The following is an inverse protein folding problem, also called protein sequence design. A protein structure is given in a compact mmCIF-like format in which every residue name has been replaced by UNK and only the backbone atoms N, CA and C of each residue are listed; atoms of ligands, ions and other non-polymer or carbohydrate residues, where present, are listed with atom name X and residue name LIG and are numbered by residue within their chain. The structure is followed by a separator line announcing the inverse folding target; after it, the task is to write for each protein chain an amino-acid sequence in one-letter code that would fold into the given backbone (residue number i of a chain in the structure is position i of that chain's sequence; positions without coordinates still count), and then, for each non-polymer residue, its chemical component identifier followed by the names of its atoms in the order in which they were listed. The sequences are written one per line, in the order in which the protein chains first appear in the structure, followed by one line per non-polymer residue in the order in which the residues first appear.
data_IF_440090609101
#
_entry.id   IF_440090609101
#
_cell.length_a   1.000
_cell.length_b   1.000
_cell.length_c   1.000
_cell.angle_alpha   90.00
_cell.angle_beta   90.00
_cell.angle_gamma   90.00
#
_symmetry.space_group_name_H-M   'P 1'
#
loop_
_entity.id
_entity.type
_entity.pdbx_description
1 polymer ?
#
# COMPACT_ATOMS: atom_id res chain seq x y z
N UNK A 1 1.53 -16.91 -15.82
CA UNK A 1 -0.11 -17.13 -15.76
C UNK A 1 -0.14 -18.44 -16.70
N UNK A 2 -0.63 -19.52 -16.61
CA UNK A 2 -1.20 -20.61 -17.20
C UNK A 2 -1.92 -20.62 -18.03
N UNK A 3 -2.40 -20.14 -19.12
CA UNK A 3 -3.17 -19.45 -19.83
C UNK A 3 -3.99 -20.75 -20.59
N UNK A 4 -3.60 -22.35 -20.38
CA UNK A 4 -4.09 -22.82 -20.65
C UNK A 4 -5.36 -23.69 -19.83
N UNK A 5 -5.13 -23.22 -19.11
CA UNK A 5 -6.51 -23.53 -17.80
C UNK A 5 -8.02 -22.52 -18.22
N UNK A 6 -7.35 -21.86 -19.03
CA UNK A 6 -8.72 -21.00 -19.42
C UNK A 6 -9.86 -21.19 -21.12
N UNK A 7 -10.70 -21.25 -20.54
CA UNK A 7 -11.44 -21.85 -21.95
C UNK A 7 -11.52 -21.00 -23.02
N UNK A 8 -10.51 -21.04 -23.62
CA UNK A 8 -9.75 -20.27 -24.60
C UNK A 8 -9.69 -20.73 -26.49
N UNK A 9 -9.81 -20.36 -26.87
CA UNK A 9 -9.89 -20.57 -28.55
C UNK A 9 -8.30 -20.92 -28.02
N UNK A 10 -7.44 -22.12 -28.89
CA UNK A 10 -5.60 -22.48 -28.83
C UNK A 10 -4.86 -21.37 -29.67
N UNK A 11 -5.88 -20.53 -30.97
CA UNK A 11 -5.08 -19.75 -31.63
C UNK A 11 -5.12 -18.14 -30.72
N UNK A 12 -5.83 -18.14 -29.79
CA UNK A 12 -6.09 -16.98 -28.93
C UNK A 12 -4.96 -16.77 -27.54
N UNK A 13 -5.10 -18.47 -27.09
CA UNK A 13 -3.44 -18.66 -26.29
C UNK A 13 -2.46 -18.54 -27.33
N UNK A 14 -1.90 -18.90 -27.91
CA UNK A 14 -1.14 -18.74 -28.75
C UNK A 14 -1.17 -17.09 -28.96
N UNK A 15 -1.88 -16.62 -29.47
CA UNK A 15 -1.85 -15.46 -29.76
C UNK A 15 -1.01 -14.55 -28.18
N UNK A 16 -1.47 -14.67 -27.13
CA UNK A 16 -1.10 -14.08 -25.91
C UNK A 16 0.36 -14.46 -24.95
N UNK A 17 0.40 -15.78 -25.42
CA UNK A 17 2.02 -16.34 -25.31
C UNK A 17 2.89 -15.63 -26.37
N UNK A 18 2.69 -15.07 -27.39
CA UNK A 18 3.33 -14.59 -28.49
C UNK A 18 3.45 -13.10 -27.74
N UNK A 19 2.35 -12.82 -27.36
CA UNK A 19 2.19 -11.09 -27.06
C UNK A 19 3.12 -11.06 -26.22
N UNK A 20 3.45 -12.08 -25.21
CA UNK A 20 3.92 -12.10 -23.64
C UNK A 20 3.72 -11.14 -22.89
N UNK A 21 1.94 -11.49 -22.64
CA UNK A 21 0.89 -10.88 -21.70
C UNK A 21 0.75 -11.51 -20.45
N UNK A 22 1.46 -11.79 -19.63
CA UNK A 22 1.45 -12.36 -17.91
C UNK A 22 0.94 -12.04 -17.41
N UNK A 23 -0.38 -11.42 -17.33
CA UNK A 23 -1.61 -11.27 -16.57
C UNK A 23 -2.93 -10.91 -17.02
N UNK A 24 -4.11 -11.47 -16.80
CA UNK A 24 -5.11 -11.11 -17.18
C UNK A 24 -5.48 -9.41 -16.73
N UNK A 25 -4.84 -8.85 -15.99
CA UNK A 25 -4.90 -7.36 -15.41
C UNK A 25 -4.37 -6.82 -16.76
N UNK A 26 -3.17 -7.15 -17.63
CA UNK A 26 -2.37 -6.44 -19.28
C UNK A 26 -3.63 -6.53 -19.71
N UNK A 27 -4.58 -7.60 -19.92
CA UNK A 27 -5.56 -7.53 -20.69
C UNK A 27 -6.22 -6.84 -20.92
N UNK A 28 -6.91 -6.59 -19.42
CA UNK A 28 -7.94 -5.42 -19.26
C UNK A 28 -7.56 -4.15 -19.58
N UNK A 29 -5.96 -4.11 -19.32
CA UNK A 29 -5.71 -1.89 -19.62
C UNK A 29 -5.69 -1.75 -20.79
N UNK A 30 -5.68 -2.52 -21.57
CA UNK A 30 -5.73 -2.40 -23.16
C UNK A 30 -6.89 -2.07 -23.65
N UNK A 31 -7.50 -0.87 -24.62
CA UNK A 31 -8.27 -1.12 -25.24
C UNK A 31 -8.44 -2.55 -25.82
N UNK A 32 -9.74 -2.98 -26.60
CA UNK A 32 -10.05 -3.61 -27.60
C UNK A 32 -9.01 -3.32 -28.82
N UNK A 33 -8.74 -2.04 -29.19
CA UNK A 33 -8.37 -2.17 -30.74
C UNK A 33 -6.66 -2.13 -30.10
N UNK A 34 -6.15 -1.64 -28.92
CA UNK A 34 -4.68 -1.96 -28.79
C UNK A 34 -4.53 -3.86 -28.89
N UNK A 35 -5.03 -4.12 -28.06
CA UNK A 35 -5.24 -5.90 -28.32
C UNK A 35 -5.54 -6.52 -29.79
N UNK A 36 -6.27 -5.90 -30.76
CA UNK A 36 -5.99 -6.27 -32.13
C UNK A 36 -4.93 -5.88 -32.67
N UNK A 37 -4.42 -4.75 -32.36
CA UNK A 37 -3.13 -4.66 -33.01
C UNK A 37 -2.10 -5.07 -32.53
N UNK A 38 -1.65 -5.92 -30.84
CA UNK A 38 -0.52 -6.66 -30.60
C UNK A 38 -0.63 -7.74 -30.80
N UNK A 39 -1.85 -8.58 -30.63
CA UNK A 39 -2.17 -9.98 -30.92
C UNK A 39 -2.46 -10.46 -32.30
N UNK A 40 -2.67 -9.51 -33.11
CA UNK A 40 -3.03 -9.72 -34.43
C UNK A 40 -4.03 -10.26 -35.08
N UNK A 41 -5.46 -10.44 -33.86
CA UNK A 41 -6.09 -11.00 -34.13
C UNK A 41 -7.81 -10.04 -34.03
N UNK A 42 -8.94 -11.56 -34.70
CA UNK A 42 -10.12 -10.55 -35.07
C UNK A 42 -10.65 -9.72 -34.15
N UNK A 43 -11.89 -8.60 -34.43
CA UNK A 43 -12.33 -8.00 -33.34
C UNK A 43 -13.10 -9.00 -32.84
N UNK A 44 -13.82 -10.28 -32.96
CA UNK A 44 -14.80 -11.02 -32.73
C UNK A 44 -14.16 -11.83 -31.85
N UNK A 45 -13.06 -12.79 -31.78
CA UNK A 45 -11.43 -13.30 -30.83
C UNK A 45 -11.55 -12.33 -30.06
N UNK A 46 -10.77 -11.01 -29.82
CA UNK A 46 -11.01 -10.20 -29.00
C UNK A 46 -11.81 -9.82 -27.82
N UNK A 47 -13.14 -9.50 -28.57
CA UNK A 47 -14.39 -9.45 -27.79
C UNK A 47 -14.32 -11.02 -27.18
N UNK A 48 -14.41 -12.26 -27.13
CA UNK A 48 -14.26 -13.78 -26.83
C UNK A 48 -13.57 -13.59 -25.67
N UNK A 49 -12.22 -13.07 -26.06
CA UNK A 49 -10.89 -12.75 -24.65
C UNK A 49 -11.38 -12.30 -23.71
N UNK A 50 -12.08 -10.98 -24.30
CA UNK A 50 -12.43 -10.12 -23.30
C UNK A 50 -13.68 -10.38 -22.28
N UNK A 51 -14.90 -11.21 -22.87
CA UNK A 51 -15.67 -11.54 -22.44
C UNK A 51 -15.55 -12.57 -21.39
N UNK A 52 -14.37 -13.36 -21.69
CA UNK A 52 -14.16 -14.95 -21.04
C UNK A 52 -13.55 -14.55 -19.34
N UNK A 53 -12.14 -13.55 -19.95
CA UNK A 53 -11.23 -13.28 -19.06
C UNK A 53 -12.15 -12.21 -18.15
N UNK A 54 -13.38 -11.26 -17.85
CA UNK A 54 -14.26 -10.81 -17.35
C UNK A 54 -15.06 -11.61 -16.57
N UNK A 55 -15.61 -12.87 -17.06
CA UNK A 55 -16.42 -13.49 -16.54
C UNK A 55 -15.63 -14.31 -15.42
N UNK A 56 -13.99 -14.56 -15.83
CA UNK A 56 -13.37 -15.46 -15.06
C UNK A 56 -12.77 -14.44 -13.41
N UNK A 57 -13.13 -12.76 -13.89
CA UNK A 57 -12.69 -11.95 -12.86
C UNK A 57 -14.37 -11.79 -11.81
N UNK A 58 -15.31 -12.41 -12.33
CA UNK A 58 -16.84 -11.85 -11.89
C UNK A 58 -16.62 -13.01 -10.30
N UNK A 59 -15.72 -13.24 -9.56
CA UNK A 59 -15.15 -13.79 -8.27
C UNK A 59 -16.14 -12.60 -7.60
N UNK A 60 -16.47 -11.40 -8.19
CA UNK A 60 -17.51 -10.22 -7.16
C UNK A 60 -18.20 -10.20 -8.22
N UNK A 61 -19.79 -11.09 -7.77
CA UNK A 61 -20.99 -11.03 -8.21
C UNK A 61 -21.22 -9.23 -7.37
N UNK A 62 -22.43 -8.87 -8.28
CA UNK A 62 -23.10 -7.50 -7.93
C UNK A 62 -23.62 -8.03 -6.06
N UNK A 63 -23.49 -7.34 -5.13
CA UNK A 63 -23.99 -7.09 -4.05
C UNK A 63 -24.69 -6.24 -3.79
N UNK A 64 -26.22 -6.41 -2.89
CA UNK A 64 -26.92 -5.49 -2.82
C UNK A 64 -26.54 -4.95 -1.72
N UNK A 65 -26.78 -3.19 -1.54
CA UNK A 65 -26.08 -2.81 -0.61
C UNK A 65 -26.56 -3.28 1.08
N UNK A 66 -27.76 -4.19 1.46
CA UNK A 66 -28.30 -5.09 1.82
C UNK A 66 -27.27 -6.23 2.75
N UNK A 67 -26.52 -6.68 1.35
CA UNK A 67 -25.60 -8.05 1.76
C UNK A 67 -24.46 -7.32 2.13
N UNK A 68 -23.54 -6.48 1.37
CA UNK A 68 -22.62 -5.59 2.40
C UNK A 68 -22.99 -5.38 3.32
N UNK A 69 -24.37 -4.77 4.04
CA UNK A 69 -24.34 -4.08 5.18
C UNK A 69 -24.43 -5.62 6.12
N UNK A 70 -25.03 -6.81 5.61
CA UNK A 70 -25.33 -8.06 6.52
C UNK A 70 -23.67 -8.67 6.78
N UNK A 71 -23.08 -8.99 5.77
CA UNK A 71 -21.44 -9.47 5.85
C UNK A 71 -20.74 -8.51 7.06
N UNK A 72 -20.83 -9.27 8.37
CA UNK A 72 -20.27 -8.85 9.63
C UNK A 72 -19.12 -8.97 9.31
N UNK A 73 -18.21 -10.29 8.75
CA UNK A 73 -17.19 -10.25 8.34
C UNK A 73 -16.50 -9.46 7.91
N UNK A 74 -16.81 -9.30 6.82
CA UNK A 74 -15.93 -8.15 5.65
C UNK A 74 -16.15 -6.65 6.28
N UNK A 75 -16.95 -6.10 7.10
CA UNK A 75 -17.01 -5.15 7.67
C UNK A 75 -16.21 -5.30 9.34
N UNK A 76 -16.31 -6.09 9.63
CA UNK A 76 -14.82 -6.36 10.64
C UNK A 76 -13.86 -6.08 10.39
N UNK A 77 -13.22 -6.96 9.41
CA UNK A 77 -11.82 -6.91 8.20
C UNK A 77 -11.55 -5.12 7.85
N UNK A 78 -12.90 -4.96 7.48
CA UNK A 78 -12.26 -3.39 6.96
C UNK A 78 -12.39 -2.26 8.36
N UNK A 79 -12.57 -2.92 8.84
CA UNK A 79 -12.70 -1.74 10.45
C UNK A 79 -11.56 -1.82 11.51
N UNK A 80 -10.87 -3.16 11.23
CA UNK A 80 -9.52 -3.05 11.73
C UNK A 80 -8.40 -1.61 11.65
N UNK A 81 -7.73 -1.33 13.03
CA UNK A 81 -7.45 -0.13 12.39
C UNK A 81 -6.21 -0.10 13.48
N UNK A 82 -5.12 0.96 12.72
CA UNK A 82 -3.86 1.17 13.59
C UNK A 82 -3.65 1.86 14.50
N UNK A 83 -4.14 1.99 15.64
CA UNK A 83 -3.86 3.35 16.81
C UNK A 83 -2.74 3.92 16.60
N UNK A 84 -2.87 5.22 16.25
CA UNK A 84 -2.25 6.56 16.66
C UNK A 84 -1.33 6.81 18.02
N UNK A 85 -1.74 5.89 19.04
CA UNK A 85 -1.03 5.52 20.52
C UNK A 85 -1.73 6.81 21.32
N UNK A 86 -2.51 7.85 20.84
CA UNK A 86 -2.97 9.24 21.04
C UNK A 86 -4.42 8.50 21.37
N UNK A 87 -5.16 8.93 22.30
CA UNK A 87 -6.53 8.75 22.50
C UNK A 87 -7.23 9.96 21.40
N UNK A 88 -6.94 11.00 21.74
CA UNK A 88 -7.45 12.27 21.11
C UNK A 88 -7.94 12.27 19.59
N UNK A 89 -6.41 11.62 19.01
CA UNK A 89 -6.13 11.32 17.37
C UNK A 89 -6.86 9.88 16.97
N UNK A 90 -6.90 9.02 17.97
CA UNK A 90 -7.49 7.92 17.88
C UNK A 90 -9.42 8.17 17.66
N UNK A 91 -9.70 8.75 18.92
CA UNK A 91 -11.18 9.51 18.27
C UNK A 91 -11.32 10.21 17.78
N UNK A 92 -10.55 10.96 17.03
CA UNK A 92 -10.98 11.82 15.42
C UNK A 92 -10.70 10.81 14.20
N UNK A 93 -10.01 10.14 14.98
CA UNK A 93 -9.77 9.04 13.51
C UNK A 93 -10.92 7.83 13.76
N UNK A 94 -12.05 7.58 14.73
CA UNK A 94 -13.14 6.52 14.60
C UNK A 94 -11.87 5.27 15.20
N UNK A 95 -11.00 5.09 16.20
CA UNK A 95 -10.12 4.22 16.53
C UNK A 95 -8.85 3.87 15.24
N UNK A 96 -8.82 5.09 14.95
CA UNK A 96 -7.09 5.22 14.35
C UNK A 96 -7.31 4.99 12.26
N UNK A 97 -6.14 4.14 11.86
CA UNK A 97 -5.40 4.66 10.27
C UNK A 97 -6.13 3.26 10.19
N UNK A 98 -6.78 3.07 8.98
CA UNK A 98 -8.13 2.11 8.09
C UNK A 98 -6.04 1.02 7.79
N UNK A 99 -6.20 -0.46 8.11
CA UNK A 99 -5.34 -1.25 7.35
C UNK A 99 -5.28 -1.50 6.12
N UNK A 100 -6.13 -1.38 4.95
CA UNK A 100 -6.53 -1.00 4.10
C UNK A 100 -6.59 0.29 3.28
N UNK A 101 -5.69 0.49 2.77
CA UNK A 101 -5.68 2.23 1.94
C UNK A 101 -4.72 2.94 2.10
N UNK A 102 -4.29 3.92 1.35
CA UNK A 102 -3.04 4.91 2.10
C UNK A 102 -3.89 6.06 2.99
N UNK A 103 -3.41 6.41 3.39
CA UNK A 103 -3.64 7.66 4.64
C UNK A 103 -2.68 8.73 4.18
N UNK A 104 -2.81 9.84 3.77
CA UNK A 104 -2.28 11.22 3.45
C UNK A 104 -1.97 11.81 4.64
N UNK A 105 -1.06 12.35 5.15
CA UNK A 105 -0.63 13.64 6.49
C UNK A 105 -0.34 14.79 5.45
N UNK A 106 -0.65 15.63 5.56
CA UNK A 106 -0.54 16.86 4.68
C UNK A 106 -0.28 17.99 5.64
N UNK A 107 0.47 18.80 5.49
CA UNK A 107 0.55 19.99 6.51
C UNK A 107 1.97 20.71 6.31
N UNK A 108 2.05 22.07 6.76
CA UNK A 108 3.43 22.81 6.70
C UNK A 108 4.37 22.35 7.47
N UNK A 109 5.56 22.81 7.18
CA UNK A 109 6.81 22.66 8.25
C UNK A 109 6.78 22.55 9.16
N UNK A 110 7.43 21.74 10.07
CA UNK A 110 7.29 21.34 11.84
C UNK A 110 5.85 21.18 12.47
N UNK A 111 4.62 21.26 11.33
CA UNK A 111 3.59 20.67 11.88
C UNK A 111 3.42 19.16 12.46
N UNK A 112 4.31 18.81 12.64
CA UNK A 112 4.51 17.05 13.42
C UNK A 112 4.63 16.08 12.57
N UNK A 113 4.11 16.16 11.32
CA UNK A 113 4.23 15.24 10.53
C UNK A 113 5.15 13.38 10.38
N UNK A 114 6.46 14.27 10.87
CA UNK A 114 7.13 12.95 11.10
C UNK A 114 7.49 12.44 12.20
N UNK A 115 6.87 13.06 14.01
CA UNK A 115 6.48 12.61 15.12
C UNK A 115 5.44 11.82 14.95
N UNK A 116 4.47 11.88 13.77
CA UNK A 116 3.50 10.74 13.87
C UNK A 116 3.66 9.85 13.07
N UNK A 117 4.44 9.92 12.06
CA UNK A 117 5.30 8.94 11.57
C UNK A 117 6.13 7.81 12.22
N UNK A 118 6.70 8.26 12.86
CA UNK A 118 7.84 7.67 14.02
C UNK A 118 6.93 7.12 15.16
N UNK A 119 5.79 7.69 15.64
CA UNK A 119 5.30 7.52 16.99
C UNK A 119 4.37 5.85 16.15
N UNK A 120 3.96 5.86 14.72
CA UNK A 120 3.05 4.57 14.07
C UNK A 120 4.07 3.94 13.83
N UNK A 121 5.53 3.81 13.85
CA UNK A 121 6.27 2.80 13.39
C UNK A 121 6.40 2.02 15.25
N UNK A 122 5.98 3.02 16.14
CA UNK A 122 6.04 2.28 17.43
C UNK A 122 4.83 1.51 17.90
N UNK A 123 3.68 1.80 17.31
CA UNK A 123 2.64 1.82 17.71
C UNK A 123 2.24 0.69 16.77
N UNK A 124 2.74 0.08 15.33
CA UNK A 124 2.25 -0.77 14.67
C UNK A 124 3.21 -1.96 15.55
N UNK A 125 4.32 -2.16 16.28
CA UNK A 125 4.69 -2.99 17.03
C UNK A 125 3.85 -3.91 18.29
N UNK A 126 3.12 -2.96 18.97
CA UNK A 126 1.90 -3.42 20.07
C UNK A 126 1.51 -4.57 19.57
N UNK A 127 0.81 -5.36 20.74
CA UNK A 127 -0.60 -6.06 20.50
C UNK A 127 -1.06 -5.73 19.94
N UNK A 128 -2.40 -6.56 19.45
CA UNK A 128 -3.74 -6.10 18.78
C UNK A 128 -4.38 -5.59 20.11
N UNK A 129 -4.39 -6.32 21.15
CA UNK A 129 -5.64 -5.21 22.21
C UNK A 129 -5.03 -3.98 22.73
N UNK A 130 -3.91 -3.73 22.40
CA UNK A 130 -3.23 -2.11 22.30
C UNK A 130 -2.83 -1.08 21.06
N UNK A 131 -3.65 -1.91 20.38
CA UNK A 131 -4.00 -1.07 18.72
C UNK A 131 -2.95 -1.01 18.02
N UNK A 132 -2.23 -2.17 18.76
CA UNK A 132 -1.00 -2.65 17.32
C UNK A 132 -0.89 -3.90 16.72
N UNK A 133 -0.34 -3.95 15.49
CA UNK A 133 -0.53 -4.88 14.90
C UNK A 133 0.80 -6.43 15.17
N UNK A 134 1.33 -6.46 16.71
CA UNK A 134 3.16 -7.31 16.43
C UNK A 134 3.43 -7.46 15.61
N UNK A 135 4.01 -6.40 14.75
CA UNK A 135 4.99 -6.31 13.88
C UNK A 135 5.22 -5.81 13.15
N UNK A 136 6.15 -5.29 12.70
CA UNK A 136 7.70 -4.02 12.28
C UNK A 136 7.35 -3.05 11.16
N UNK A 137 7.70 -2.13 10.98
CA UNK A 137 7.14 -0.86 9.89
C UNK A 137 8.40 -0.72 9.14
N UNK A 138 8.43 -0.70 7.88
CA UNK A 138 9.35 0.28 7.22
C UNK A 138 9.03 1.68 6.50
N UNK A 139 9.90 2.21 6.57
CA UNK A 139 10.12 3.87 6.90
C UNK A 139 10.94 4.11 5.46
N UNK A 140 10.22 4.94 4.46
CA UNK A 140 11.13 5.06 3.27
C UNK A 140 11.37 6.56 3.31
N UNK A 141 12.41 7.10 3.36
CA UNK A 141 13.23 8.69 3.55
C UNK A 141 13.51 8.88 2.11
N UNK A 142 12.77 9.59 1.70
CA UNK A 142 13.05 10.36 0.23
C UNK A 142 14.09 11.48 0.26
N UNK A 143 13.99 12.20 0.86
CA UNK A 143 14.98 13.55 1.03
C UNK A 143 15.72 13.79 2.15
N UNK A 144 15.59 13.65 3.41
CA UNK A 144 16.48 14.23 4.67
C UNK A 144 16.68 11.78 4.58
N UNK A 145 17.80 12.22 6.04
CA UNK A 145 18.21 11.05 6.73
C UNK A 145 16.80 10.60 7.79
N UNK A 146 16.70 9.30 7.83
CA UNK A 146 16.10 8.90 8.78
C UNK A 146 16.25 9.39 10.44
N UNK A 147 15.21 10.07 10.94
CA UNK A 147 15.78 10.55 12.21
C UNK A 147 15.58 10.18 13.78
N UNK A 148 16.93 9.55 13.51
CA UNK A 148 16.81 7.82 14.70
C UNK A 148 17.56 8.63 16.02
N UNK A 149 17.77 9.34 16.22
CA UNK A 149 17.98 10.24 17.66
C UNK A 149 16.72 10.63 18.00
N UNK A 150 15.92 11.08 17.24
CA UNK A 150 14.33 11.42 17.46
C UNK A 150 13.95 10.23 17.89
N UNK A 151 13.73 9.09 17.03
CA UNK A 151 12.91 7.59 17.26
C UNK A 151 13.50 7.12 18.69
N UNK A 152 15.09 7.15 18.99
CA UNK A 152 15.60 6.78 20.30
C UNK A 152 14.61 7.73 21.29
N UNK A 153 14.71 8.76 21.18
CA UNK A 153 13.77 9.60 22.27
C UNK A 153 12.25 8.80 22.84
N UNK A 154 11.51 9.10 21.49
CA UNK A 154 10.48 8.66 21.62
C UNK A 154 10.37 7.01 22.20
N UNK A 155 11.22 6.07 21.30
CA UNK A 155 11.13 4.50 22.19
C UNK A 155 11.36 5.02 23.72
N UNK A 156 11.99 5.65 24.12
CA UNK A 156 12.94 6.09 25.92
C UNK A 156 11.06 6.23 26.59
N UNK A 157 10.66 7.08 25.75
CA UNK A 157 9.34 7.86 26.42
C UNK A 157 8.01 6.92 26.36
N UNK A 158 8.06 5.64 25.62
CA UNK A 158 7.12 4.72 25.68
C UNK A 158 6.20 4.68 26.94
N UNK A 159 7.00 4.56 27.70
CA UNK A 159 6.54 4.01 28.90
C UNK A 159 5.46 5.40 29.86
N UNK A 160 5.35 6.15 28.94
CA UNK A 160 5.33 8.01 29.47
C UNK A 160 3.81 7.93 28.66
N UNK A 161 3.87 7.67 27.25
CA UNK A 161 2.94 8.04 26.18
C UNK A 161 2.09 6.95 26.01
N UNK A 162 2.33 5.93 26.41
CA UNK A 162 1.61 4.57 25.84
C UNK A 162 1.40 4.16 27.98
N UNK A 163 0.80 4.89 28.35
CA UNK A 163 0.08 4.73 30.16
C UNK A 163 -0.85 4.01 29.56
N UNK A 164 -1.59 3.18 28.47
CA UNK A 164 -2.60 2.70 28.67
C UNK A 164 -2.31 1.30 28.07
N UNK A 165 -0.63 1.02 28.25
CA UNK A 165 0.11 -0.42 27.73
C UNK A 165 0.61 -0.75 29.38
N UNK A 166 0.65 -1.73 30.01
CA UNK A 166 1.25 -2.48 30.97
C UNK A 166 2.55 -2.03 30.60
N UNK A 167 3.80 -1.84 31.70
CA UNK A 167 5.34 -1.69 31.44
C UNK A 167 5.81 -3.03 31.08
N UNK A 168 5.65 -4.18 31.50
CA UNK A 168 6.08 -5.45 31.39
C UNK A 168 5.86 -5.53 30.05
N UNK A 169 4.68 -4.94 29.13
CA UNK A 169 4.78 -5.31 27.72
C UNK A 169 5.87 -4.38 26.81
N UNK A 170 5.53 -3.40 26.88
CA UNK A 170 6.51 -2.06 26.78
C UNK A 170 8.26 -2.83 26.81
N UNK A 171 8.41 -3.36 27.72
CA UNK A 171 9.84 -3.55 28.27
C UNK A 171 10.19 -4.68 27.23
N UNK A 172 8.97 -5.60 27.19
CA UNK A 172 9.49 -7.22 25.90
C UNK A 172 9.48 -6.24 24.49
N UNK A 173 8.93 -5.56 23.92
CA UNK A 173 9.11 -4.99 22.84
C UNK A 173 10.51 -4.42 22.26
N UNK A 174 10.80 -4.82 21.63
CA UNK A 174 12.38 -3.86 21.30
C UNK A 174 12.14 -3.95 19.99
N UNK A 175 11.59 -2.23 20.36
CA UNK A 175 11.16 -1.76 19.10
C UNK A 175 12.10 -0.79 18.07
N UNK A 176 12.93 -0.81 17.97
CA UNK A 176 14.18 -0.57 17.06
C UNK A 176 14.57 -1.84 15.81
N UNK A 177 14.29 -3.21 16.72
CA UNK A 177 14.85 -4.01 16.01
C UNK A 177 13.90 -4.08 14.55
N UNK A 178 12.41 -4.15 14.91
CA UNK A 178 11.55 -4.30 13.98
C UNK A 178 11.21 -2.49 12.96
N UNK A 179 11.88 -2.05 12.68
CA UNK A 179 11.98 -0.57 11.64
C UNK A 179 13.10 -0.89 11.09
N UNK A 180 12.52 -1.40 9.75
CA UNK A 180 13.27 -1.12 8.21
C UNK A 180 13.32 -0.02 7.45
N UNK A 181 14.43 0.82 7.36
CA UNK A 181 14.32 1.96 6.42
C UNK A 181 15.56 1.42 5.38
N UNK A 182 14.91 2.78 4.53
CA UNK A 182 14.87 2.55 3.02
C UNK A 182 15.18 3.72 2.96
N UNK A 183 16.02 3.89 2.12
CA UNK A 183 16.45 5.79 1.09
C UNK A 183 16.10 5.34 -0.40
N UNK A 184 15.22 6.50 -0.92
CA UNK A 184 14.69 6.67 -2.37
C UNK A 184 14.48 7.63 -2.92
N UNK A 185 15.42 8.21 -3.04
CA UNK A 185 15.70 9.81 -3.80
C UNK A 185 14.99 10.14 -5.04
N UNK A 186 14.82 9.07 -5.70
CA UNK A 186 14.44 8.84 -7.22
C UNK A 186 13.22 7.79 -7.48
N UNK A 187 12.57 8.34 -8.85
CA UNK A 187 11.25 7.61 -8.70
C UNK A 187 11.89 6.20 -9.26
N UNK A 188 12.51 6.16 -9.62
CA UNK A 188 13.22 4.44 -10.22
C UNK A 188 13.88 3.50 -8.77
N UNK A 189 14.32 4.22 -7.85
CA UNK A 189 14.96 3.95 -6.69
C UNK A 189 13.54 3.26 -6.20
N UNK A 190 12.62 4.67 -5.64
CA UNK A 190 10.96 4.10 -5.37
C UNK A 190 10.71 3.38 -5.69
N UNK A 191 10.48 2.70 -7.00
CA UNK A 191 9.78 1.63 -7.75
C UNK A 191 10.33 0.14 -7.26
N UNK A 192 11.67 0.28 -7.08
CA UNK A 192 12.37 -0.56 -6.90
C UNK A 192 12.48 -1.13 -5.70
N UNK A 193 12.21 -0.38 -4.71
CA UNK A 193 11.54 -0.21 -3.12
C UNK A 193 10.21 -0.69 -3.32
N UNK A 194 9.32 -0.09 -3.04
CA UNK A 194 8.16 -0.95 -3.35
C UNK A 194 7.72 -2.48 -3.93
N UNK A 195 8.48 -2.16 -5.51
CA UNK A 195 8.05 -3.52 -5.95
C UNK A 195 8.73 -4.92 -5.56
N UNK A 196 9.97 -4.61 -4.92
CA UNK A 196 10.84 -5.74 -4.72
C UNK A 196 11.03 -5.76 -3.26
N UNK A 197 11.48 -4.87 -2.11
CA UNK A 197 12.06 -4.61 -0.98
C UNK A 197 11.07 -4.91 -0.48
N UNK A 198 10.09 -4.04 -0.13
CA UNK A 198 8.77 -3.82 0.76
C UNK A 198 7.92 -5.25 0.50
N UNK A 199 7.62 -5.59 -1.28
CA UNK A 199 6.77 -6.58 -1.32
C UNK A 199 7.52 -7.88 -0.66
N UNK A 200 8.81 -8.22 -0.03
CA UNK A 200 9.75 -8.96 0.11
C UNK A 200 9.24 -8.72 1.92
N UNK A 201 9.30 -7.93 2.13
CA UNK A 201 9.12 -7.83 3.92
C UNK A 201 7.91 -7.92 4.03
N UNK A 202 6.82 -7.85 3.44
CA UNK A 202 5.51 -7.70 3.39
C UNK A 202 4.80 -9.47 3.26
N UNK A 203 6.01 -9.71 2.71
CA UNK A 203 5.17 -11.24 1.98
C UNK A 203 5.81 -12.38 3.23
N UNK A 204 6.63 -11.92 3.56
CA UNK A 204 7.65 -12.70 4.77
C UNK A 204 6.97 -12.54 6.41
N UNK A 205 5.79 -11.25 6.28
CA UNK A 205 5.25 -11.04 7.41
C UNK A 205 5.85 -10.38 8.62
N UNK A 206 7.08 -9.47 8.14
CA UNK A 206 8.16 -9.25 8.90
C UNK A 206 7.88 -7.40 9.41
N UNK A 207 6.66 -6.89 8.46
CA UNK A 207 6.07 -5.77 8.46
C UNK A 207 4.54 -5.82 8.17
N UNK A 208 4.21 -4.68 9.00
CA UNK A 208 2.76 -4.60 8.70
C UNK A 208 2.32 -2.68 8.77
N UNK A 209 3.43 -1.88 8.39
CA UNK A 209 3.19 -0.59 8.01
C UNK A 209 4.15 -0.05 7.41
N UNK A 210 3.90 0.64 6.00
CA UNK A 210 4.11 1.21 5.43
C UNK A 210 4.67 2.84 5.48
N UNK A 211 5.44 3.81 5.91
CA UNK A 211 5.63 4.68 6.01
C UNK A 211 6.14 5.44 4.64
N UNK A 212 6.06 6.68 4.04
CA UNK A 212 6.41 7.33 2.95
C UNK A 212 6.78 8.59 3.59
N UNK A 213 7.96 9.03 3.33
CA UNK A 213 8.59 10.96 3.87
C UNK A 213 9.81 11.28 2.97
N UNK A 214 8.98 12.21 2.28
CA UNK A 214 7.73 12.36 1.80
C UNK A 214 6.85 11.99 0.08
N UNK A 215 6.08 11.91 -0.06
CA UNK A 215 5.91 10.97 -1.05
C UNK A 215 5.90 12.55 -2.18
N UNK A 216 6.20 13.68 -1.82
CA UNK A 216 6.09 14.65 -2.97
C UNK A 216 7.23 15.63 -3.06
N UNK A 217 8.26 14.72 -2.04
CA UNK A 217 10.00 15.11 -2.70
C UNK A 217 10.20 14.65 -3.81
N UNK A 218 9.82 13.21 -4.33
CA UNK A 218 10.19 12.70 -5.41
C UNK A 218 9.20 13.22 -6.74
N UNK A 219 8.51 14.25 -6.67
CA UNK A 219 8.09 14.72 -7.80
C UNK A 219 8.31 16.85 -7.77
N UNK A 220 8.87 16.80 -6.63
CA UNK A 220 8.74 18.27 -6.27
C UNK A 220 10.23 18.88 -7.44
N UNK A 221 11.23 18.29 -7.46
CA UNK A 221 12.42 18.54 -8.18
C UNK A 221 12.66 17.74 -9.35
N UNK A 222 11.50 16.79 -10.08
CA UNK A 222 12.16 15.71 -11.33
C UNK A 222 10.83 16.43 -12.08
N UNK A 223 9.93 17.55 -11.77
CA UNK A 223 8.97 17.65 -13.35
C UNK A 223 8.78 18.91 -13.08
N UNK A 224 9.14 19.92 -14.20
CA UNK A 224 8.99 21.39 -14.56
C UNK A 224 6.94 21.27 -15.05
N UNK A 225 6.56 22.39 -15.42
CA UNK A 225 5.27 22.75 -15.15
C UNK A 225 5.07 21.88 -16.53
N UNK A 226 5.77 21.87 -17.76
CA UNK A 226 5.55 20.85 -19.14
C UNK A 226 5.14 19.53 -18.84
N UNK A 227 5.69 19.03 -17.61
CA UNK A 227 5.36 17.53 -17.65
C UNK A 227 4.26 17.17 -16.46
N UNK A 228 3.51 17.97 -16.63
CA UNK A 228 1.99 17.74 -15.65
C UNK A 228 1.48 16.14 -15.80
N UNK A 229 1.39 16.11 -17.67
CA UNK A 229 0.73 14.31 -17.58
C UNK A 229 1.80 13.51 -17.55
N UNK A 230 3.37 13.56 -17.42
CA UNK A 230 3.85 12.83 -17.17
C UNK A 230 4.04 12.41 -15.50
N UNK A 231 3.89 13.62 -15.14
CA UNK A 231 3.67 13.32 -13.28
C UNK A 231 2.51 12.31 -12.81
N UNK A 232 1.59 12.86 -13.34
CA UNK A 232 0.25 12.36 -13.47
C UNK A 232 0.18 10.67 -13.45
N UNK A 233 1.11 10.40 -14.51
CA UNK A 233 0.78 9.06 -15.03
C UNK A 233 1.70 8.45 -13.86
N UNK A 234 2.49 9.04 -13.42
CA UNK A 234 3.48 8.06 -11.81
C UNK A 234 2.38 8.13 -10.96
N UNK A 235 2.12 9.56 -10.56
CA UNK A 235 1.09 9.35 -9.30
C UNK A 235 0.22 8.14 -9.27
N UNK A 236 -0.50 8.22 -10.36
CA UNK A 236 -1.30 6.91 -10.83
C UNK A 236 -0.86 5.60 -10.47
N UNK A 237 0.05 5.62 -11.15
CA UNK A 237 1.19 4.05 -11.21
C UNK A 237 1.43 3.76 -9.53
N UNK A 238 1.94 4.84 -8.98
CA UNK A 238 2.71 4.46 -7.30
C UNK A 238 1.66 4.33 -6.93
N UNK A 239 0.18 4.97 -6.96
CA UNK A 239 -1.31 4.95 -6.12
C UNK A 239 -1.51 3.88 -6.42
N UNK A 240 -1.28 3.10 -7.37
CA UNK A 240 -2.32 1.61 -7.81
C UNK A 240 -1.11 0.53 -7.25
N UNK A 241 -0.02 0.86 -6.76
CA UNK A 241 1.15 -0.14 -6.82
C UNK A 241 1.02 -0.36 -5.19
N UNK A 242 1.01 1.05 -4.78
CA UNK A 242 0.83 0.94 -3.16
C UNK A 242 -0.76 0.67 -2.61
N UNK A 243 -1.66 0.86 -3.06
CA UNK A 243 -3.16 0.33 -2.62
C UNK A 243 -2.91 -1.19 -2.82
N UNK A 244 -2.51 -1.49 -4.12
CA UNK A 244 -2.30 -2.91 -4.26
C UNK A 244 -1.82 -3.72 -3.14
N UNK A 245 -0.41 -3.11 -3.01
CA UNK A 245 -0.14 -3.59 -1.72
C UNK A 245 -0.87 -3.77 -0.32
N UNK A 246 -0.74 -2.63 0.30
CA UNK A 246 -2.33 -2.36 1.04
C UNK A 246 -3.16 -3.60 0.90
N UNK A 247 -3.63 -3.80 -0.06
CA UNK A 247 -4.52 -4.53 0.12
C UNK A 247 -4.64 -5.94 0.49
N UNK A 248 -3.74 -6.28 -0.33
CA UNK A 248 -2.88 -7.60 -0.82
C UNK A 248 -2.61 -8.38 0.91
N UNK A 249 -1.72 -7.48 1.46
CA UNK A 249 -1.17 -7.27 2.81
C UNK A 249 -1.92 -7.43 4.00
N UNK A 250 -2.93 -6.36 4.09
CA UNK A 250 -4.02 -5.60 4.70
C UNK A 250 -2.87 -4.73 5.56
N UNK A 251 -2.18 -3.60 4.84
CA UNK A 251 -1.41 -2.86 5.75
C UNK A 251 -1.11 -1.32 5.29
N UNK A 252 -1.34 -1.23 6.53
CA UNK A 252 -1.73 0.21 6.37
C UNK A 252 -0.10 0.72 5.81
N UNK A 253 -0.42 2.21 4.95
CA UNK A 253 0.66 3.14 4.11
C UNK A 253 0.00 4.45 4.39
N UNK A 254 1.04 5.12 5.38
CA UNK A 254 1.04 6.34 5.24
C UNK A 254 1.89 7.34 4.52
N UNK A 255 1.39 7.85 4.03
CA UNK A 255 2.32 9.10 3.09
C UNK A 255 2.23 10.30 3.79
N UNK A 256 3.32 11.03 3.64
CA UNK A 256 4.05 12.49 4.44
C UNK A 256 3.84 13.26 3.30
N UNK A 257 2.98 14.45 3.31
CA UNK A 257 2.93 15.60 2.58
C UNK A 257 3.18 16.93 2.40
N UNK A 258 4.36 17.65 2.52
CA UNK A 258 4.61 19.26 2.83
C UNK A 258 3.91 19.70 1.83
N UNK A 259 2.90 20.73 2.33
CA UNK A 259 2.12 21.65 1.77
C UNK A 259 2.45 23.15 2.02
#
# INVERSE_FOLDING_TARGET
MDWDQFDLNPKVIAALKKADIKSIKEILNLSGADLQRLMKLSSADIQCLLKTVSHMLRRNSMLTALQLYQDKDHLTSQRQKLSLGCSVLDSLLKGGIPLVGITELAGESSAGKTQISLQLCLCVQYPYKYGGLESGAVYICTEDAFPSKRLQQLIDQQHKLRADVPAEIIQKIKFGNSIFVEHAADLDTFHNCITKRISLLLARGMVRLVVIDSIAALFRCEFGVSDSVLKARYLQTFGAQLHSLSTRFRTPIMCINQV
#
